data_IF_476382039807
#
_entry.id   IF_476382039807
#
_cell.length_a   1.000
_cell.length_b   1.000
_cell.length_c   1.000
_cell.angle_alpha   90.00
_cell.angle_beta   90.00
_cell.angle_gamma   90.00
#
_symmetry.space_group_name_H-M   'P 1'
#
loop_
_entity.id
_entity.type
_entity.pdbx_description
1 polymer ?
#
# COMPACT_ATOMS: atom_id res chain seq x y z
N UNK A 1 10.53 7.61 26.60
CA UNK A 1 9.98 9.30 25.87
C UNK A 1 7.97 9.30 25.53
N UNK A 2 7.61 10.22 25.33
CA UNK A 2 6.35 9.93 24.74
C UNK A 2 6.47 9.93 23.39
N UNK A 3 5.27 9.10 22.49
CA UNK A 3 5.17 9.38 21.00
C UNK A 3 4.07 9.49 20.95
N UNK A 4 3.56 10.16 20.21
CA UNK A 4 2.14 10.51 19.37
C UNK A 4 2.12 10.12 18.01
N UNK A 5 1.23 9.07 17.79
CA UNK A 5 1.68 8.54 16.46
C UNK A 5 0.22 8.50 15.33
N UNK A 6 0.03 8.85 14.13
CA UNK A 6 -0.88 9.06 13.59
C UNK A 6 -0.75 7.88 12.14
N UNK A 7 -1.37 7.09 12.19
CA UNK A 7 -1.47 6.09 10.95
C UNK A 7 -3.44 6.25 10.70
N UNK A 8 -3.42 7.05 9.15
CA UNK A 8 -4.61 7.15 8.89
C UNK A 8 -5.30 5.70 8.53
N UNK A 9 -4.97 4.74 8.05
CA UNK A 9 -4.92 3.04 7.24
C UNK A 9 -4.57 2.08 8.02
N UNK A 10 -5.25 0.65 7.15
CA UNK A 10 -4.89 -0.26 8.19
C UNK A 10 -2.81 -0.62 7.41
N UNK A 11 -2.67 -0.29 6.19
CA UNK A 11 -1.42 -0.41 6.19
C UNK A 11 -0.26 0.60 7.64
N UNK A 12 -1.07 1.60 7.86
CA UNK A 12 -0.29 2.83 8.66
C UNK A 12 -0.15 2.35 9.95
N UNK A 13 -1.67 1.44 10.51
CA UNK A 13 -1.85 0.92 11.84
C UNK A 13 -0.46 -0.61 11.84
N UNK A 14 -0.49 -1.27 10.84
CA UNK A 14 0.59 -2.28 10.91
C UNK A 14 2.03 -1.81 10.96
N UNK A 15 2.46 -0.90 9.97
CA UNK A 15 3.88 -0.25 10.34
C UNK A 15 4.20 0.43 11.51
N UNK A 16 2.79 0.97 12.15
CA UNK A 16 2.90 2.15 13.38
C UNK A 16 3.15 1.15 14.40
N UNK A 17 2.15 -0.05 14.02
CA UNK A 17 2.54 -1.39 15.39
C UNK A 17 4.18 -1.84 15.43
N UNK A 18 4.73 -1.86 13.98
CA UNK A 18 5.67 -2.56 14.02
C UNK A 18 7.15 -1.80 14.46
N UNK A 19 6.75 -0.60 14.04
CA UNK A 19 7.57 0.62 14.52
C UNK A 19 7.47 0.80 16.27
N UNK A 20 6.31 0.69 16.86
CA UNK A 20 6.21 0.57 18.39
C UNK A 20 7.00 -0.64 19.16
N UNK A 21 7.13 -1.56 18.19
CA UNK A 21 7.82 -2.93 18.84
C UNK A 21 9.39 -2.59 19.14
N UNK A 22 10.10 -1.93 17.74
CA UNK A 22 11.46 -1.80 17.42
C UNK A 22 11.46 -0.61 18.27
N UNK A 23 10.85 0.48 18.26
CA UNK A 23 11.09 1.30 19.63
C UNK A 23 10.95 1.12 21.22
N UNK A 24 10.19 0.01 21.55
CA UNK A 24 9.80 -0.46 22.92
C UNK A 24 11.33 -1.25 23.08
N UNK A 25 11.29 -1.52 22.46
CA UNK A 25 12.95 -2.73 22.60
C UNK A 25 14.38 -1.91 22.74
N UNK A 26 14.15 -0.74 22.19
CA UNK A 26 15.11 0.40 22.60
C UNK A 26 15.18 1.75 23.84
N UNK A 27 13.56 1.64 24.23
CA UNK A 27 13.16 2.46 25.38
C UNK A 27 11.71 1.77 25.76
N UNK A 28 12.10 0.85 26.25
CA UNK A 28 10.92 0.29 27.52
C UNK A 28 10.10 0.79 28.54
N UNK A 29 10.10 1.93 28.99
CA UNK A 29 9.77 3.06 29.37
C UNK A 29 8.65 4.02 28.08
N UNK A 30 8.85 3.73 26.85
CA UNK A 30 8.31 4.39 26.12
C UNK A 30 6.61 4.49 26.26
N UNK A 31 5.78 5.59 26.20
CA UNK A 31 4.68 5.52 26.01
C UNK A 31 3.83 6.34 24.73
N UNK A 32 2.76 5.37 24.43
CA UNK A 32 2.24 5.63 23.27
C UNK A 32 1.10 6.64 22.79
N UNK A 33 1.01 7.18 22.53
CA UNK A 33 -1.01 7.28 22.29
C UNK A 33 -0.85 7.93 20.85
N UNK A 34 -2.23 7.97 19.75
CA UNK A 34 -2.22 8.37 19.02
C UNK A 34 -3.53 7.73 18.51
N UNK A 35 -3.62 8.06 16.88
CA UNK A 35 -4.65 7.25 15.75
C UNK A 35 -4.43 6.57 15.09
N UNK A 36 -4.81 5.49 15.18
CA UNK A 36 -4.17 3.71 14.86
C UNK A 36 -5.41 3.05 14.40
N UNK A 37 -5.10 1.63 14.91
CA UNK A 37 -6.01 0.64 15.11
C UNK A 37 -6.15 -0.44 15.68
N UNK A 38 -6.50 -1.41 15.97
CA UNK A 38 -6.26 -2.38 16.58
C UNK A 38 -4.76 -3.14 16.73
N UNK A 39 -3.73 -3.31 15.71
CA UNK A 39 -2.85 -3.54 15.52
C UNK A 39 -1.75 -2.46 16.73
N UNK A 40 -1.84 -1.00 16.44
CA UNK A 40 -1.31 -0.64 17.57
C UNK A 40 -1.21 -0.57 18.89
N UNK A 41 -3.25 -1.02 18.95
CA UNK A 41 -3.14 -0.90 20.72
C UNK A 41 -2.84 -2.09 21.01
N UNK A 42 -2.98 -3.53 20.37
CA UNK A 42 -2.17 -4.33 20.95
C UNK A 42 -0.41 -4.85 21.52
N UNK A 43 -0.11 -3.16 20.76
CA UNK A 43 1.28 -2.72 20.82
C UNK A 43 0.93 -1.38 22.06
N UNK A 44 -0.06 -1.56 22.90
CA UNK A 44 -0.36 -0.59 24.34
C UNK A 44 -0.24 0.71 23.60
N UNK A 45 -0.28 0.89 22.45
CA UNK A 45 -0.66 2.70 21.66
C UNK A 45 -2.15 3.06 22.58
N UNK A 46 -2.34 4.17 23.15
CA UNK A 46 -3.81 4.78 23.52
C UNK A 46 -4.00 5.30 22.37
N UNK A 47 -5.32 4.37 22.10
CA UNK A 47 -5.75 5.13 20.40
C UNK A 47 -6.94 5.98 20.77
N UNK A 48 -6.74 7.47 20.36
CA UNK A 48 -7.90 8.32 20.49
C UNK A 48 -9.14 8.77 19.40
N UNK A 49 -8.70 7.87 17.98
CA UNK A 49 -9.26 7.73 16.83
C UNK A 49 -8.66 6.91 16.08
N UNK A 50 -9.80 5.66 15.53
CA UNK A 50 -9.73 4.59 15.04
C UNK A 50 -9.47 4.64 13.48
N UNK A 51 -9.01 4.41 12.99
CA UNK A 51 -8.53 4.75 11.42
C UNK A 51 -9.93 4.30 10.73
N UNK A 52 -10.54 3.35 10.94
CA UNK A 52 -11.81 3.41 10.06
C UNK A 52 -12.68 4.26 10.44
N UNK A 53 -12.55 5.14 11.28
CA UNK A 53 -13.62 6.64 10.83
C UNK A 53 -12.54 7.72 10.99
N UNK A 54 -11.75 7.69 9.41
CA UNK A 54 -10.67 8.40 9.25
C UNK A 54 -10.48 7.92 7.72
N UNK A 55 -10.80 6.96 7.47
CA UNK A 55 -10.65 6.19 6.12
C UNK A 55 -11.48 6.99 5.09
N UNK A 56 -12.11 8.29 5.13
CA UNK A 56 -13.03 8.53 3.48
C UNK A 56 -11.92 9.27 2.39
N UNK A 57 -12.11 7.92 1.27
CA UNK A 57 -11.16 8.28 0.73
C UNK A 57 -12.24 8.46 -0.87
N UNK A 58 -11.78 9.68 -1.55
CA UNK A 58 -12.61 10.04 -2.80
C UNK A 58 -12.65 11.22 -2.38
N UNK A 59 -12.98 12.36 -3.66
CA UNK A 59 -13.63 13.97 -3.49
C UNK A 59 -15.15 14.01 -2.57
N UNK A 60 -15.77 13.13 -3.02
CA UNK A 60 -17.30 13.14 -3.02
C UNK A 60 -17.22 12.53 -1.42
N UNK A 61 -16.89 11.57 -0.97
CA UNK A 61 -16.70 10.75 0.42
C UNK A 61 -16.35 11.69 1.46
N UNK A 62 -15.29 12.55 1.53
CA UNK A 62 -14.56 13.23 2.35
C UNK A 62 -15.09 14.57 2.30
N UNK A 63 -15.82 15.08 1.06
CA UNK A 63 -16.94 16.51 1.47
C UNK A 63 -18.51 15.91 2.07
N UNK A 64 -18.67 14.72 1.72
CA UNK A 64 -19.82 13.96 2.37
C UNK A 64 -19.92 14.09 4.47
N UNK A 65 -18.57 13.84 4.68
CA UNK A 65 -18.32 13.29 6.20
C UNK A 65 -16.97 14.17 6.43
N UNK A 66 -16.86 15.35 5.73
CA UNK A 66 -16.19 17.04 6.58
C UNK A 66 -16.45 17.32 8.28
N UNK A 67 -17.41 16.90 8.52
CA UNK A 67 -17.53 17.18 9.79
C UNK A 67 -17.27 15.82 10.66
N UNK A 68 -16.83 14.97 10.32
CA UNK A 68 -15.99 13.84 11.07
C UNK A 68 -15.05 14.10 10.68
N UNK A 69 -14.32 14.33 9.23
CA UNK A 69 -12.88 15.06 9.58
C UNK A 69 -12.26 16.01 10.30
N UNK A 70 -13.49 17.26 10.32
CA UNK A 70 -13.12 18.41 11.14
C UNK A 70 -13.19 18.02 12.69
N UNK A 71 -14.11 17.25 13.33
CA UNK A 71 -13.95 16.23 14.63
C UNK A 71 -12.65 15.85 14.89
N UNK A 72 -12.21 14.71 13.84
CA UNK A 72 -11.00 13.94 14.06
C UNK A 72 -10.01 14.96 14.43
N UNK A 73 -10.20 16.14 13.69
CA UNK A 73 -8.72 16.85 13.48
C UNK A 73 -8.58 17.86 14.82
N UNK A 74 -9.49 17.87 15.41
CA UNK A 74 -9.90 18.65 16.70
C UNK A 74 -9.51 17.54 17.69
N UNK A 75 -9.65 15.80 17.64
CA UNK A 75 -9.25 15.51 18.43
C UNK A 75 -8.01 15.41 18.40
N UNK A 76 -7.16 14.85 17.59
CA UNK A 76 -5.90 15.19 17.58
C UNK A 76 -4.96 16.01 18.16
N UNK A 77 -5.62 17.06 17.80
CA UNK A 77 -5.16 18.74 18.13
C UNK A 77 -5.37 18.58 19.68
N UNK A 78 -5.97 18.78 20.10
CA UNK A 78 -6.57 18.48 21.97
C UNK A 78 -5.60 17.64 22.36
N UNK A 79 -5.63 16.26 21.76
CA UNK A 79 -4.66 15.08 22.56
C UNK A 79 -3.46 15.66 22.29
N UNK A 80 -3.07 15.88 21.13
CA UNK A 80 -1.49 16.48 21.19
C UNK A 80 -1.31 18.08 22.04
N UNK A 81 -1.98 19.21 22.58
CA UNK A 81 -1.85 19.81 23.51
C UNK A 81 -1.62 19.14 24.97
N UNK A 82 -2.70 17.88 24.79
CA UNK A 82 -3.08 17.57 26.72
C UNK A 82 -1.53 16.68 26.75
N UNK A 83 -1.15 15.76 25.85
CA UNK A 83 -0.11 14.98 25.81
C UNK A 83 1.56 15.78 26.23
N UNK A 84 1.45 16.22 24.90
CA UNK A 84 2.54 17.58 24.89
C UNK A 84 4.11 15.75 24.47
N UNK A 85 4.18 14.98 23.14
CA UNK A 85 4.83 14.27 23.19
C UNK A 85 5.95 14.83 22.49
N UNK A 86 7.39 13.97 23.48
CA UNK A 86 8.70 14.16 22.81
C UNK A 86 8.86 14.45 21.13
N UNK A 87 7.84 13.44 20.30
CA UNK A 87 8.31 12.89 19.15
C UNK A 87 6.56 12.61 18.49
N UNK A 88 6.31 13.47 17.21
CA UNK A 88 5.61 13.11 16.57
C UNK A 88 6.02 12.09 15.59
N UNK A 89 4.80 10.85 15.06
CA UNK A 89 5.27 9.96 14.03
C UNK A 89 4.48 10.51 13.63
N UNK A 90 4.22 10.56 11.70
CA UNK A 90 3.42 10.51 10.88
C UNK A 90 3.86 9.40 10.33
N UNK A 91 2.75 8.70 9.39
CA UNK A 91 2.59 7.71 8.57
C UNK A 91 1.28 8.01 7.56
N UNK A 92 2.18 7.77 6.21
CA UNK A 92 1.13 8.29 5.10
C UNK A 92 0.07 9.37 5.42
N UNK A 93 -0.68 9.50 5.09
CA UNK A 93 -2.22 10.00 5.44
C UNK A 93 -1.90 11.64 4.77
N UNK A 94 -1.68 12.18 3.90
CA UNK A 94 -1.01 13.36 3.91
C UNK A 94 -1.71 14.25 3.99
N UNK A 95 -2.94 14.18 3.80
CA UNK A 95 -4.18 15.63 3.68
C UNK A 95 -4.24 15.76 5.25
N UNK A 96 -4.26 15.30 6.04
CA UNK A 96 -4.41 14.94 7.05
C UNK A 96 -3.30 15.72 8.38
N UNK A 97 -2.01 14.36 7.85
CA UNK A 97 -0.53 14.42 8.50
C UNK A 97 0.00 15.63 8.20
N UNK A 98 -0.10 16.71 7.22
CA UNK A 98 0.49 17.69 6.63
C UNK A 98 -0.29 18.95 7.70
N UNK A 99 -1.71 18.80 8.34
CA UNK A 99 -2.22 19.66 8.88
C UNK A 99 -2.10 19.64 10.04
N UNK A 100 -2.04 18.36 10.62
CA UNK A 100 -1.41 18.18 12.07
C UNK A 100 0.26 18.69 12.29
N UNK A 101 1.00 18.43 11.42
CA UNK A 101 2.15 18.70 11.55
C UNK A 101 2.48 20.12 11.76
N UNK A 102 1.38 20.83 10.68
CA UNK A 102 1.75 22.51 10.66
C UNK A 102 1.09 22.80 12.14
N UNK A 103 0.10 22.43 12.46
CA UNK A 103 -0.20 22.45 14.02
C UNK A 103 0.44 22.40 15.20
N UNK A 104 1.26 21.12 15.07
CA UNK A 104 2.50 21.26 16.21
C UNK A 104 3.49 21.61 15.91
N UNK A 105 4.00 22.01 14.93
CA UNK A 105 5.01 23.01 14.54
C UNK A 105 4.40 24.59 15.28
N UNK A 106 3.34 24.69 15.29
CA UNK A 106 3.22 26.08 15.80
C UNK A 106 2.83 26.35 17.81
N UNK A 107 2.20 25.08 18.06
CA UNK A 107 1.88 25.17 19.35
C UNK A 107 2.84 24.33 20.33
N UNK A 108 3.78 23.43 19.71
CA UNK A 108 4.68 22.73 20.53
C UNK A 108 5.68 22.84 19.82
N UNK A 109 6.76 23.93 19.95
CA UNK A 109 7.94 23.75 19.52
C UNK A 109 8.76 23.33 19.76
N UNK A 110 8.76 22.06 20.79
CA UNK A 110 9.84 21.59 21.37
C UNK A 110 9.60 20.02 20.88
N UNK A 111 8.40 19.82 20.28
CA UNK A 111 8.12 18.30 19.66
C UNK A 111 8.80 18.25 18.41
N UNK A 112 9.75 16.96 18.38
CA UNK A 112 10.40 16.50 17.28
C UNK A 112 8.70 16.09 16.23
N UNK A 113 9.11 16.72 15.06
CA UNK A 113 8.11 15.82 14.02
C UNK A 113 9.04 14.95 13.15
N UNK A 114 8.47 13.63 12.91
CA UNK A 114 9.32 12.26 12.25
C UNK A 114 8.27 12.40 10.74
N UNK A 115 8.14 12.14 9.85
CA UNK A 115 7.45 12.09 8.99
C UNK A 115 8.21 10.33 8.15
N UNK A 116 7.36 9.68 9.10
CA UNK A 116 8.06 8.05 8.91
C UNK A 116 6.95 7.45 7.46
N UNK A 117 7.30 6.78 6.53
CA UNK A 117 6.64 6.80 5.19
C UNK A 117 5.81 7.60 4.50
N UNK A 118 6.88 9.00 3.96
CA UNK A 118 6.07 10.06 3.45
C UNK A 118 5.18 9.93 2.24
N UNK A 119 4.00 10.40 2.32
CA UNK A 119 2.72 10.19 0.76
C UNK A 119 4.12 10.19 -0.54
N UNK A 120 2.99 9.27 -1.32
CA UNK A 120 3.96 9.05 -3.06
C UNK A 120 4.11 10.34 -3.23
N UNK A 121 4.29 11.37 -2.72
CA UNK A 121 4.20 12.81 -3.50
C UNK A 121 5.16 12.93 -5.02
N UNK A 122 5.94 12.15 -5.06
CA UNK A 122 6.89 11.61 -6.25
C UNK A 122 5.79 11.30 -7.54
N UNK A 123 4.85 11.01 -7.36
CA UNK A 123 3.88 10.14 -8.42
C UNK A 123 2.91 11.36 -8.86
N UNK A 124 2.80 12.08 -7.48
CA UNK A 124 1.50 13.63 -8.09
C UNK A 124 1.68 14.32 -6.77
N UNK A 125 1.35 15.80 -7.01
CA UNK A 125 1.71 16.52 -6.48
C UNK A 125 2.67 17.05 -5.78
N UNK A 126 3.90 16.83 -6.67
CA UNK A 126 5.33 17.01 -6.22
C UNK A 126 5.56 18.22 -5.16
N UNK A 127 4.90 19.49 -5.62
CA UNK A 127 4.88 20.61 -4.70
C UNK A 127 4.82 20.31 -3.32
N UNK A 128 3.81 19.75 -2.78
CA UNK A 128 3.76 18.80 -1.14
C UNK A 128 5.43 18.64 -0.30
N UNK A 129 6.47 18.52 -1.59
CA UNK A 129 7.61 18.05 -0.49
C UNK A 129 8.42 19.50 -0.02
N UNK A 130 7.68 20.68 -0.49
CA UNK A 130 8.14 21.86 0.28
C UNK A 130 7.20 22.17 1.53
N UNK A 131 6.21 21.62 1.68
CA UNK A 131 4.82 21.56 2.76
C UNK A 131 5.75 20.31 3.86
N UNK A 132 5.94 19.31 3.30
CA UNK A 132 6.59 18.26 4.22
C UNK A 132 7.86 18.40 4.69
N UNK A 133 9.00 18.99 4.01
CA UNK A 133 9.83 19.75 4.64
C UNK A 133 10.03 21.05 5.55
N UNK A 134 9.15 21.58 5.50
CA UNK A 134 8.83 22.68 5.84
C UNK A 134 8.57 22.28 7.56
N UNK A 135 7.90 21.07 7.56
CA UNK A 135 6.96 20.91 9.34
C UNK A 135 7.85 19.84 9.90
N UNK A 136 8.92 18.75 8.82
CA UNK A 136 9.17 17.59 9.36
C UNK A 136 10.15 17.54 9.83
N UNK A 137 10.86 17.34 10.86
CA UNK A 137 12.58 17.56 11.09
C UNK A 137 13.08 16.29 10.78
N UNK A 138 12.37 15.52 10.36
CA UNK A 138 13.03 14.00 10.03
C UNK A 138 12.30 13.49 8.90
N UNK A 139 12.59 13.22 7.85
CA UNK A 139 11.82 12.29 6.45
C UNK A 139 12.35 11.06 6.14
N UNK A 140 11.87 9.72 6.29
CA UNK A 140 12.37 8.85 6.96
C UNK A 140 11.23 8.11 5.09
N UNK A 141 12.16 7.78 4.39
CA UNK A 141 11.50 7.54 3.01
C UNK A 141 11.91 5.96 2.70
N UNK A 142 11.05 4.94 2.46
CA UNK A 142 10.64 3.47 2.07
C UNK A 142 10.99 3.13 1.25
N UNK A 143 11.33 4.04 0.12
CA UNK A 143 11.59 3.70 -1.64
C UNK A 143 13.24 4.04 -1.88
N UNK A 144 14.23 3.70 -2.50
CA UNK A 144 15.19 3.57 -2.42
C UNK A 144 15.82 5.16 -3.23
N UNK A 145 14.80 5.27 -4.37
CA UNK A 145 14.74 6.80 -5.10
C UNK A 145 14.40 7.81 -4.14
N UNK A 146 13.71 7.97 -2.87
CA UNK A 146 12.99 8.91 -2.84
C UNK A 146 14.39 9.77 -1.51
N UNK A 147 15.42 9.49 -1.34
CA UNK A 147 16.38 10.49 -1.37
C UNK A 147 16.82 11.08 -2.60
N UNK A 148 16.84 10.86 -3.33
CA UNK A 148 16.97 11.41 -4.96
C UNK A 148 16.06 12.62 -4.72
N UNK A 149 15.12 12.37 -4.94
CA UNK A 149 13.53 13.10 -4.88
C UNK A 149 14.01 14.21 -4.50
N UNK A 150 13.90 14.10 -2.98
CA UNK A 150 14.04 15.06 -1.80
C UNK A 150 15.23 15.83 -2.22
N UNK A 151 16.21 15.28 -2.23
CA UNK A 151 17.92 16.34 -2.68
C UNK A 151 17.70 17.09 -4.13
N UNK A 152 16.88 16.60 -4.98
CA UNK A 152 15.92 17.30 -6.11
C UNK A 152 15.66 18.83 -5.87
N UNK A 153 14.87 18.93 -4.95
CA UNK A 153 14.33 20.26 -4.30
C UNK A 153 14.73 20.75 -2.79
N UNK A 154 16.32 20.13 -2.75
CA UNK A 154 16.67 20.89 -1.39
C UNK A 154 16.89 20.11 -0.70
N UNK A 155 16.53 19.31 0.03
CA UNK A 155 15.76 18.55 1.26
C UNK A 155 16.22 17.50 1.23
N UNK A 156 16.62 16.85 3.01
CA UNK A 156 17.28 15.41 2.90
C UNK A 156 16.13 14.69 3.34
N UNK A 157 16.08 13.53 3.13
CA UNK A 157 15.24 12.38 3.32
C UNK A 157 16.34 11.55 3.28
N UNK A 158 16.01 10.42 4.22
CA UNK A 158 17.09 9.02 4.91
C UNK A 158 15.77 8.07 4.45
N UNK A 159 16.46 7.44 3.71
CA UNK A 159 16.10 5.69 3.14
C UNK A 159 16.28 4.83 4.07
N UNK A 160 15.34 4.19 5.47
CA UNK A 160 15.30 3.72 6.11
C UNK A 160 14.66 2.12 5.98
N UNK A 161 14.62 2.03 4.42
CA UNK A 161 14.23 0.46 4.49
C UNK A 161 12.99 0.26 4.06
N UNK A 162 12.46 -0.91 3.52
CA UNK A 162 11.27 -0.94 2.91
C UNK A 162 10.32 -1.90 3.94
N UNK A 163 9.23 -1.30 5.05
CA UNK A 163 8.34 -2.47 6.33
C UNK A 163 8.18 -3.93 5.47
N UNK A 164 7.44 -3.50 4.10
CA UNK A 164 7.18 -4.85 3.36
C UNK A 164 8.28 -5.67 3.54
N UNK A 165 9.54 -5.40 3.23
CA UNK A 165 10.47 -6.10 2.85
C UNK A 165 10.90 -7.03 4.02
N UNK A 166 10.88 -6.20 5.16
CA UNK A 166 10.97 -6.78 6.18
C UNK A 166 9.99 -7.98 6.91
N UNK A 167 8.73 -7.77 6.74
CA UNK A 167 7.59 -8.33 6.80
C UNK A 167 7.71 -10.20 5.99
N UNK A 168 8.28 -9.89 4.39
CA UNK A 168 8.62 -10.79 3.30
C UNK A 168 9.65 -12.08 3.59
N UNK A 169 10.53 -11.27 4.56
CA UNK A 169 12.09 -11.86 4.78
C UNK A 169 11.48 -12.32 6.01
N UNK A 170 10.57 -12.08 7.25
CA UNK A 170 10.42 -12.72 8.23
C UNK A 170 9.51 -14.36 7.78
N UNK A 171 8.31 -14.09 6.88
CA UNK A 171 7.91 -14.66 6.50
C UNK A 171 8.76 -15.86 6.00
N UNK A 172 9.77 -15.78 5.10
CA UNK A 172 10.34 -16.66 4.32
C UNK A 172 11.43 -17.30 5.33
N UNK A 173 11.94 -16.60 6.80
CA UNK A 173 12.36 -17.09 7.54
C UNK A 173 11.68 -18.10 8.66
N UNK A 174 10.73 -18.07 8.36
CA UNK A 174 9.38 -18.76 9.47
C UNK A 174 8.78 -19.90 8.67
N UNK A 175 9.44 -19.90 7.22
CA UNK A 175 8.34 -20.80 5.91
C UNK A 175 9.46 -22.10 5.72
N UNK A 176 9.54 -23.30 5.90
CA UNK A 176 10.00 -24.03 5.10
C UNK A 176 9.56 -24.12 3.32
N UNK A 177 10.65 -24.82 2.16
CA UNK A 177 10.80 -24.20 1.14
C UNK A 177 9.23 -24.88 0.50
N UNK A 178 8.52 -23.60 0.08
CA UNK A 178 7.34 -23.96 -0.66
C UNK A 178 7.85 -24.71 -2.34
N UNK A 179 6.87 -25.42 -2.60
CA UNK A 179 7.14 -26.25 -4.18
C UNK A 179 6.50 -25.92 -4.32
N UNK A 180 6.56 -25.16 -5.29
CA UNK A 180 5.44 -24.48 -6.54
C UNK A 180 4.44 -25.45 -7.00
N UNK A 181 3.49 -25.24 -6.65
CA UNK A 181 2.20 -25.71 -7.23
C UNK A 181 1.47 -25.30 -8.57
N UNK A 182 1.00 -26.18 -9.66
CA UNK A 182 0.36 -25.47 -10.67
C UNK A 182 -0.95 -24.37 -10.60
N UNK A 183 -0.51 -23.47 -9.66
CA UNK A 183 -1.30 -22.37 -9.22
C UNK A 183 -1.55 -21.28 -9.82
N UNK A 184 -2.81 -20.75 -10.55
CA UNK A 184 -2.00 -19.20 -10.96
C UNK A 184 -3.16 -18.31 -9.38
N UNK A 185 -2.41 -17.34 -8.93
CA UNK A 185 -3.01 -16.40 -7.87
C UNK A 185 -3.30 -15.15 -8.76
N UNK A 186 -4.91 -14.90 -8.09
CA UNK A 186 -5.37 -13.64 -8.81
C UNK A 186 -5.86 -12.81 -7.33
N UNK A 187 -4.80 -11.33 -7.13
CA UNK A 187 -4.97 -10.57 -6.33
C UNK A 187 -5.77 -9.29 -6.51
N UNK A 188 -7.19 -9.44 -6.69
CA UNK A 188 -8.01 -8.40 -7.22
C UNK A 188 -7.93 -7.24 -7.01
N UNK A 189 -7.32 -7.08 -4.96
CA UNK A 189 -7.12 -5.62 -4.75
C UNK A 189 -7.75 -5.47 -3.20
N UNK A 190 -7.56 -4.62 -2.98
CA UNK A 190 -7.63 -4.17 -1.21
C UNK A 190 -9.38 -3.93 -1.00
N UNK A 191 -10.01 -3.34 -1.62
CA UNK A 191 -10.93 -2.44 -2.45
C UNK A 191 -12.53 -3.40 -2.82
N UNK A 192 -13.57 -3.31 -2.17
CA UNK A 192 -14.87 -3.99 -2.78
C UNK A 192 -15.01 -3.04 -4.10
N UNK A 193 -14.62 -1.68 -4.46
CA UNK A 193 -15.07 -1.11 -5.71
C UNK A 193 -13.64 -1.63 -6.67
N UNK A 194 -12.48 -1.96 -6.23
CA UNK A 194 -11.55 -2.43 -6.90
C UNK A 194 -11.96 -4.01 -7.45
N UNK A 195 -12.49 -4.98 -6.51
CA UNK A 195 -12.47 -6.20 -6.57
C UNK A 195 -13.16 -6.43 -7.65
N UNK A 196 -14.85 -5.72 -7.26
CA UNK A 196 -15.74 -5.72 -7.89
C UNK A 196 -15.54 -5.22 -9.93
N UNK A 197 -14.56 -4.77 -10.07
CA UNK A 197 -14.53 -4.25 -11.38
C UNK A 197 -12.80 -5.00 -11.84
N UNK A 198 -12.04 -5.47 -11.41
CA UNK A 198 -11.21 -5.89 -11.45
C UNK A 198 -11.42 -7.62 -11.78
N UNK A 199 -11.85 -7.94 -10.77
CA UNK A 199 -12.06 -9.79 -10.27
C UNK A 199 -12.81 -10.82 -11.05
N UNK A 200 -13.86 -9.77 -12.19
CA UNK A 200 -14.44 -10.45 -13.14
C UNK A 200 -13.38 -10.82 -14.50
N UNK A 201 -12.78 -9.87 -14.70
CA UNK A 201 -12.12 -9.76 -15.88
C UNK A 201 -10.72 -10.88 -15.68
N UNK A 202 -10.05 -10.63 -14.72
CA UNK A 202 -8.99 -11.50 -14.42
C UNK A 202 -9.36 -12.84 -13.89
N UNK A 203 -10.44 -13.34 -13.88
CA UNK A 203 -10.94 -14.67 -13.14
C UNK A 203 -11.16 -15.47 -14.55
N UNK A 204 -11.88 -14.49 -15.37
CA UNK A 204 -12.51 -14.89 -17.20
C UNK A 204 -11.32 -15.13 -17.68
N UNK A 205 -10.13 -14.72 -17.88
CA UNK A 205 -8.66 -14.64 -18.45
C UNK A 205 -7.99 -15.95 -17.75
N UNK A 206 -7.61 -16.17 -16.65
CA UNK A 206 -7.45 -17.04 -16.19
C UNK A 206 -8.08 -18.69 -15.90
N UNK A 207 -9.13 -18.69 -16.12
CA UNK A 207 -10.11 -19.68 -16.18
C UNK A 207 -9.94 -20.13 -17.84
N UNK A 208 -9.65 -19.24 -19.15
CA UNK A 208 -9.43 -19.45 -20.16
C UNK A 208 -7.85 -20.52 -20.27
N UNK A 209 -6.91 -19.90 -19.80
CA UNK A 209 -6.03 -19.87 -19.48
C UNK A 209 -5.36 -21.69 -18.55
N UNK A 210 -6.04 -21.35 -17.77
CA UNK A 210 -5.59 -22.46 -16.79
C UNK A 210 -5.89 -23.97 -16.63
N UNK A 211 -7.50 -24.06 -18.18
CA UNK A 211 -7.78 -25.29 -18.44
C UNK A 211 -7.55 -26.25 -17.08
N UNK A 212 -7.53 -27.73 -17.33
CA UNK A 212 -7.32 -28.71 -16.16
C UNK A 212 -5.90 -28.70 -15.72
N UNK A 213 -4.79 -27.50 -16.14
CA UNK A 213 -3.31 -28.08 -15.42
C UNK A 213 -3.33 -27.15 -14.43
N UNK A 214 -3.52 -25.76 -14.19
CA UNK A 214 -3.12 -25.11 -13.00
C UNK A 214 -5.39 -24.86 -12.21
N UNK A 215 -4.61 -24.58 -11.13
CA UNK A 215 -5.61 -24.14 -10.36
C UNK A 215 -5.51 -22.91 -10.05
N UNK A 216 -6.79 -22.48 -9.82
CA UNK A 216 -7.04 -20.75 -9.92
C UNK A 216 -7.46 -20.37 -8.64
N UNK A 217 -6.87 -19.57 -8.02
CA UNK A 217 -7.09 -19.09 -5.84
C UNK A 217 -6.95 -17.59 -6.19
N UNK A 218 -8.10 -17.33 -5.39
CA UNK A 218 -8.48 -15.90 -4.98
C UNK A 218 -7.80 -15.42 -3.83
N UNK A 219 -6.84 -14.45 -3.45
CA UNK A 219 -7.08 -13.48 -2.51
C UNK A 219 -8.03 -12.94 -1.63
N UNK A 220 -8.44 -13.26 -0.77
CA UNK A 220 -9.53 -12.43 -0.14
C UNK A 220 -8.63 -10.72 0.84
N UNK A 221 -9.17 -9.72 0.64
CA UNK A 221 -8.99 -8.65 1.57
C UNK A 221 -9.67 -8.68 2.67
N UNK A 222 -8.51 -8.51 4.03
CA UNK A 222 -8.51 -8.22 4.96
C UNK A 222 -9.89 -7.96 5.53
N UNK A 223 -10.57 -6.76 4.93
CA UNK A 223 -11.85 -5.90 5.31
C UNK A 223 -12.64 -6.29 4.10
N UNK A 224 -13.02 -7.57 3.63
CA UNK A 224 -14.19 -7.93 3.13
C UNK A 224 -14.21 -9.12 2.95
N UNK A 225 -15.73 -9.20 3.00
CA UNK A 225 -16.27 -11.02 3.85
C UNK A 225 -16.67 -11.75 2.20
N UNK A 226 -16.31 -12.80 2.48
CA UNK A 226 -15.75 -14.14 1.59
C UNK A 226 -17.14 -14.03 1.02
N UNK A 227 -18.43 -13.86 1.23
CA UNK A 227 -19.92 -13.53 0.65
C UNK A 227 -19.79 -12.30 -0.92
N UNK A 228 -18.86 -11.28 -0.29
CA UNK A 228 -18.82 -10.61 -1.89
C UNK A 228 -18.03 -11.15 -2.59
N UNK A 229 -17.27 -12.26 -2.28
CA UNK A 229 -16.56 -12.79 -3.64
C UNK A 229 -17.23 -13.87 -4.36
N UNK A 230 -18.26 -14.29 -3.65
CA UNK A 230 -18.95 -15.39 -4.06
C UNK A 230 -19.77 -15.36 -5.42
N UNK A 231 -20.37 -14.41 -5.42
CA UNK A 231 -20.94 -13.81 -7.16
C UNK A 231 -19.97 -14.33 -8.19
N UNK A 232 -18.74 -13.77 -7.73
CA UNK A 232 -17.67 -14.30 -9.09
C UNK A 232 -17.01 -15.67 -9.32
N UNK A 233 -16.96 -16.15 -8.00
CA UNK A 233 -16.80 -17.53 -7.93
C UNK A 233 -17.54 -18.58 -8.53
N UNK A 234 -16.89 -19.71 -9.48
CA UNK A 234 -17.50 -20.87 -10.41
C UNK A 234 -16.20 -22.32 -9.69
N UNK A 235 -15.73 -22.15 -8.27
CA UNK A 235 -15.52 -23.08 -7.75
C UNK A 235 -13.89 -22.94 -8.00
N UNK A 236 -13.77 -21.92 -7.75
CA UNK A 236 -11.99 -21.06 -7.46
C UNK A 236 -11.79 -21.06 -6.08
N UNK A 237 -10.88 -21.37 -5.33
CA UNK A 237 -10.24 -21.39 -3.92
C UNK A 237 -10.20 -20.04 -3.29
N UNK A 238 -10.92 -19.57 -2.71
CA UNK A 238 -10.97 -18.43 -1.91
C UNK A 238 -9.59 -18.51 -0.62
N UNK A 239 -8.38 -17.88 -0.66
CA UNK A 239 -7.82 -17.77 0.47
C UNK A 239 -7.22 -16.40 1.34
N UNK A 240 -7.03 -16.19 2.52
CA UNK A 240 -6.56 -14.66 3.10
C UNK A 240 -5.26 -15.16 3.33
N UNK A 241 -4.51 -16.42 3.47
CA UNK A 241 -2.87 -16.41 3.20
C UNK A 241 -2.05 -15.66 2.12
N UNK A 242 -2.36 -15.07 1.65
CA UNK A 242 -1.73 -14.48 0.37
C UNK A 242 -0.19 -15.10 0.41
N UNK A 243 0.86 -14.90 1.45
CA UNK A 243 1.83 -14.96 1.27
C UNK A 243 2.70 -16.70 1.00
N UNK A 244 1.57 -17.60 1.55
CA UNK A 244 1.91 -19.09 1.01
C UNK A 244 1.45 -19.06 -0.30
N UNK A 245 0.42 -18.46 -0.46
CA UNK A 245 0.05 -18.86 -1.97
C UNK A 245 0.74 -18.31 -3.43
N UNK A 246 1.23 -16.76 -2.85
CA UNK A 246 2.42 -16.34 -4.05
C UNK A 246 3.39 -17.01 -3.68
N UNK A 247 4.06 -17.58 -2.91
CA UNK A 247 5.27 -18.35 -2.62
C UNK A 247 5.04 -19.74 -3.46
N UNK A 248 3.88 -20.28 -3.93
CA UNK A 248 3.34 -21.36 -4.30
C UNK A 248 3.15 -21.77 -5.77
N UNK A 249 2.80 -20.12 -6.26
CA UNK A 249 1.86 -20.02 -6.79
C UNK A 249 2.87 -19.78 -8.47
N UNK A 250 2.50 -20.65 -9.43
CA UNK A 250 3.42 -20.43 -10.77
C UNK A 250 3.57 -18.77 -11.29
N UNK A 251 2.24 -18.37 -11.37
CA UNK A 251 2.14 -17.31 -11.70
C UNK A 251 1.15 -16.35 -10.96
N UNK A 252 1.31 -14.99 -10.92
CA UNK A 252 -0.25 -13.90 -10.37
C UNK A 252 -0.68 -13.21 -11.39
N UNK A 253 -1.56 -12.86 -11.35
CA UNK A 253 -1.83 -11.66 -12.08
C UNK A 253 -2.52 -10.86 -10.52
N UNK A 254 -2.39 -9.39 -10.33
CA UNK A 254 -2.27 -8.56 -9.11
C UNK A 254 -3.02 -7.18 -9.69
N UNK A 255 -3.64 -7.13 -9.08
CA UNK A 255 -4.42 -5.37 -8.99
C UNK A 255 -3.45 -4.44 -8.73
N UNK A 256 -2.94 -3.48 -9.09
CA UNK A 256 -1.53 -2.82 -8.92
C UNK A 256 -1.63 -2.10 -7.41
N UNK A 257 -0.79 -1.95 -6.73
CA UNK A 257 -0.59 -1.36 -5.44
C UNK A 257 0.56 -2.19 -4.60
N UNK A 258 0.81 -2.35 -3.58
CA UNK A 258 1.56 -3.11 -2.90
C UNK A 258 1.56 -4.16 -2.71
N UNK A 259 0.75 -4.50 -3.36
CA UNK A 259 0.79 -6.07 -3.60
C UNK A 259 1.59 -6.36 -4.75
N UNK A 260 1.91 -5.77 -5.69
CA UNK A 260 2.76 -5.96 -6.58
C UNK A 260 4.22 -6.09 -6.00
N UNK A 261 4.33 -5.03 -5.18
CA UNK A 261 5.49 -4.86 -4.44
C UNK A 261 5.73 -6.48 -3.69
N UNK A 262 4.79 -6.88 -3.14
CA UNK A 262 5.27 -8.03 -1.93
C UNK A 262 5.28 -9.35 -2.79
N UNK A 263 4.34 -9.43 -3.86
CA UNK A 263 4.68 -10.16 -4.90
C UNK A 263 5.76 -10.63 -5.69
N UNK A 264 6.61 -9.50 -5.69
CA UNK A 264 8.13 -9.67 -6.53
C UNK A 264 8.65 -10.03 -5.70
N UNK A 265 9.00 -9.23 -4.35
CA UNK A 265 9.43 -9.80 -3.36
C UNK A 265 9.61 -10.98 -2.76
N UNK A 266 8.28 -11.52 -2.69
CA UNK A 266 8.24 -13.40 -2.92
C UNK A 266 8.97 -13.91 -3.87
N UNK A 267 9.17 -13.40 -4.83
CA UNK A 267 9.75 -13.97 -6.02
C UNK A 267 8.48 -14.74 -7.31
N UNK A 268 7.20 -14.46 -7.00
CA UNK A 268 6.17 -14.64 -7.89
C UNK A 268 6.27 -14.28 -9.12
N UNK A 269 6.58 -14.51 -10.23
CA UNK A 269 6.05 -13.94 -11.85
C UNK A 269 4.76 -13.56 -11.86
N UNK A 270 4.78 -12.17 -12.38
CA UNK A 270 3.27 -11.75 -11.72
C UNK A 270 2.73 -10.61 -13.72
N UNK A 271 1.36 -10.05 -13.44
CA UNK A 271 1.49 -8.83 -14.83
C UNK A 271 0.25 -8.50 -13.37
N UNK A 272 0.50 -6.96 -13.60
CA UNK A 272 0.19 -5.94 -12.95
C UNK A 272 -1.12 -5.34 -13.92
N UNK A 273 -2.18 -5.34 -13.32
CA UNK A 273 -3.79 -4.84 -13.89
C UNK A 273 -3.45 -3.55 -12.93
N UNK A 274 -5.01 -2.58 -13.64
CA UNK A 274 -5.25 -1.62 -12.89
C UNK A 274 -6.31 -1.14 -14.01
N UNK A 275 -7.73 -1.24 -13.55
CA UNK A 275 -8.58 -0.57 -13.82
C UNK A 275 -8.98 0.62 -13.55
N UNK A 276 -9.46 1.88 -14.60
CA UNK A 276 -9.18 3.61 -14.06
C UNK A 276 -10.82 3.36 -14.35
N UNK A 277 -11.67 3.19 -13.59
CA UNK A 277 -13.15 3.90 -13.24
C UNK A 277 -13.45 5.18 -13.55
N UNK A 278 -14.16 5.00 -14.96
CA UNK A 278 -14.42 6.70 -15.89
C UNK A 278 -15.04 6.16 -17.12
N UNK A 279 -15.54 7.11 -17.65
CA UNK A 279 -15.92 6.98 -18.76
C UNK A 279 -14.89 7.03 -20.06
N UNK A 280 -15.01 7.05 -20.86
CA UNK A 280 -13.72 7.65 -22.14
C UNK A 280 -13.10 8.84 -22.06
N UNK A 281 -14.02 9.66 -21.86
CA UNK A 281 -14.06 11.31 -21.31
C UNK A 281 -12.61 11.54 -20.02
N UNK A 282 -12.70 10.76 -19.06
CA UNK A 282 -12.27 10.72 -17.90
C UNK A 282 -10.57 10.56 -17.97
N UNK A 283 -10.84 8.99 -19.27
CA UNK A 283 -9.45 8.56 -19.56
C UNK A 283 -8.86 9.38 -20.51
N UNK A 284 -9.31 10.15 -20.77
CA UNK A 284 -8.76 11.71 -22.51
C UNK A 284 -8.56 12.86 -21.11
N UNK A 285 -9.11 12.99 -20.39
CA UNK A 285 -8.24 14.34 -19.26
C UNK A 285 -7.28 13.90 -18.33
N UNK A 286 -7.58 12.14 -17.90
CA UNK A 286 -6.09 12.23 -17.53
C UNK A 286 -5.40 11.39 -18.28
N UNK A 287 -5.13 11.42 -19.60
CA UNK A 287 -4.40 10.98 -20.41
C UNK A 287 -2.83 11.77 -20.46
N UNK A 288 -3.12 13.16 -20.03
CA UNK A 288 -1.16 13.89 -19.96
C UNK A 288 -1.42 13.69 -18.59
N UNK A 289 -1.54 13.39 -17.47
CA UNK A 289 -1.10 12.53 -16.26
C UNK A 289 -0.49 11.73 -16.24
N UNK A 290 -1.31 10.63 -17.28
CA UNK A 290 -0.64 9.25 -17.23
C UNK A 290 0.75 9.26 -18.08
N UNK A 291 0.18 10.07 -19.26
CA UNK A 291 1.85 10.42 -20.08
C UNK A 291 2.94 10.74 -19.59
N UNK A 292 2.96 11.49 -18.52
CA UNK A 292 4.00 11.78 -17.64
C UNK A 292 4.44 10.76 -16.48
N UNK A 293 3.92 9.51 -16.47
CA UNK A 293 3.75 8.48 -15.60
C UNK A 293 4.80 6.89 -16.20
N UNK A 294 5.49 7.15 -16.26
CA UNK A 294 6.17 6.05 -17.27
C UNK A 294 6.49 4.78 -16.48
N UNK A 295 5.99 4.46 -15.22
CA UNK A 295 5.75 3.32 -14.61
C UNK A 295 4.65 3.44 -13.50
N UNK A 296 3.66 2.39 -13.53
CA UNK A 296 2.30 2.40 -12.85
C UNK A 296 2.81 1.63 -11.09
N UNK A 297 3.53 0.71 -11.60
CA UNK A 297 3.82 -0.57 -10.41
C UNK A 297 4.93 0.38 -9.86
N UNK A 298 4.90 -0.12 -7.96
CA UNK A 298 5.98 0.20 -7.17
C UNK A 298 7.84 -0.94 -8.01
N UNK A 299 7.04 -2.02 -8.22
CA UNK A 299 8.19 -2.85 -9.48
C UNK A 299 9.20 -2.40 -10.04
N UNK A 300 8.55 -1.64 -11.25
CA UNK A 300 8.66 -0.88 -12.36
C UNK A 300 9.34 0.40 -11.92
N UNK A 301 8.75 0.97 -10.89
CA UNK A 301 9.07 2.50 -10.25
C UNK A 301 10.64 2.72 -9.75
N UNK A 302 10.90 0.81 -8.71
CA UNK A 302 11.58 1.11 -8.17
C UNK A 302 12.82 0.64 -9.05
N UNK A 303 12.50 -0.64 -9.98
CA UNK A 303 13.51 -0.75 -11.10
C UNK A 303 14.19 0.37 -12.08
N UNK A 304 13.53 1.35 -12.12
CA UNK A 304 13.55 2.44 -13.07
C UNK A 304 13.27 2.17 -14.56
N UNK A 305 12.74 0.54 -14.63
CA UNK A 305 12.45 -0.16 -15.80
C UNK A 305 10.90 -0.71 -15.82
N UNK A 306 10.39 -1.16 -17.14
CA UNK A 306 9.60 -2.43 -17.21
C UNK A 306 10.38 -4.02 -16.88
N UNK A 307 9.83 -4.52 -15.64
CA UNK A 307 9.88 -5.49 -14.99
C UNK A 307 9.30 -6.63 -15.27
N UNK A 308 8.15 -5.85 -14.91
CA UNK A 308 6.90 -6.68 -14.71
C UNK A 308 5.74 -5.64 -16.15
N UNK A 309 4.93 -6.74 -16.96
CA UNK A 309 3.77 -6.38 -17.65
C UNK A 309 3.19 -5.58 -17.15
N UNK A 310 2.46 -4.15 -17.71
CA UNK A 310 1.73 -2.63 -16.93
C UNK A 310 0.28 -2.97 -17.74
N UNK A 311 -1.25 -3.51 -17.14
CA UNK A 311 -2.27 -3.47 -18.19
C UNK A 311 -2.96 -2.83 -17.39
N UNK A 312 -2.55 -1.80 -18.14
CA UNK A 312 -3.44 -0.17 -17.32
C UNK A 312 -4.62 0.45 -18.38
N UNK A 313 -5.75 0.47 -17.86
CA UNK A 313 -6.78 1.30 -18.52
C UNK A 313 -7.19 0.48 -19.67
N UNK A 314 -6.77 1.08 -21.34
CA UNK A 314 -7.36 0.46 -22.16
C UNK A 314 -6.56 -0.67 -22.48
N UNK A 315 -5.49 -1.61 -21.31
CA UNK A 315 -4.86 -2.12 -21.88
C UNK A 315 -5.16 -3.44 -20.72
N UNK A 316 -6.13 -3.35 -19.96
CA UNK A 316 -7.01 -4.24 -19.05
C UNK A 316 -8.09 -4.68 -19.65
N UNK A 317 -8.08 -5.53 -20.29
CA UNK A 317 -8.45 -6.55 -21.49
C UNK A 317 -8.41 -8.36 -20.80
N UNK A 318 -9.52 -8.87 -21.03
CA UNK A 318 -9.30 -10.25 -20.48
C UNK A 318 -8.36 -10.81 -21.93
N UNK A 319 -8.10 -10.41 -22.98
CA UNK A 319 -7.26 -11.01 -24.25
C UNK A 319 -5.83 -11.01 -23.85
N UNK A 320 -5.56 -9.54 -23.13
CA UNK A 320 -3.92 -9.12 -22.99
C UNK A 320 -3.54 -9.55 -21.77
N UNK A 321 -4.52 -9.83 -20.21
CA UNK A 321 -3.61 -10.97 -19.65
C UNK A 321 -3.99 -12.55 -19.33
N UNK A 322 -4.99 -13.33 -21.17
CA UNK A 322 -4.59 -14.54 -21.45
C UNK A 322 -2.99 -14.35 -22.49
N UNK A 323 -2.96 -13.38 -22.70
CA UNK A 323 -1.79 -13.28 -23.30
C UNK A 323 -0.30 -13.63 -22.19
N UNK A 324 -0.27 -12.95 -21.52
CA UNK A 324 0.59 -12.44 -20.57
C UNK A 324 0.52 -13.72 -19.69
N UNK A 325 0.00 -13.88 -19.28
CA UNK A 325 -0.11 -15.49 -18.56
C UNK A 325 0.11 -16.58 -19.43
N UNK A 326 -0.22 -16.88 -20.51
CA UNK A 326 0.67 -17.67 -21.35
C UNK A 326 2.28 -17.36 -21.05
N UNK A 327 2.19 -16.18 -21.81
CA UNK A 327 3.95 -15.86 -21.41
C UNK A 327 4.86 -16.51 -20.03
N UNK A 328 3.93 -16.36 -18.73
CA UNK A 328 4.04 -16.54 -18.07
C UNK A 328 4.48 -17.75 -17.24
N UNK A 329 3.55 -18.52 -17.61
CA UNK A 329 3.61 -20.02 -17.66
C UNK A 329 4.62 -21.07 -18.76
N UNK A 330 4.44 -20.79 -19.92
CA UNK A 330 4.99 -21.17 -21.04
C UNK A 330 6.39 -20.66 -21.40
N UNK A 331 7.23 -19.70 -21.06
CA UNK A 331 8.43 -19.32 -21.56
C UNK A 331 9.36 -19.04 -19.86
N UNK A 332 10.04 -20.09 -19.87
CA UNK A 332 10.39 -20.09 -18.55
C UNK A 332 11.77 -18.56 -18.42
N UNK A 333 12.89 -18.36 -19.84
CA UNK A 333 13.55 -17.35 -19.95
C UNK A 333 13.07 -16.31 -19.73
N UNK A 334 11.82 -15.72 -20.00
CA UNK A 334 10.62 -14.83 -19.49
C UNK A 334 10.53 -14.48 -17.99
N UNK A 335 10.45 -15.64 -17.66
CA UNK A 335 10.13 -15.53 -16.00
C UNK A 335 11.60 -15.20 -15.55
N UNK A 336 12.60 -15.96 -15.51
CA UNK A 336 13.61 -15.68 -15.00
C UNK A 336 14.68 -14.30 -15.53
N UNK A 337 13.78 -13.61 -16.24
CA UNK A 337 14.51 -12.42 -16.75
C UNK A 337 13.64 -11.37 -15.81
N UNK A 338 12.38 -11.52 -15.47
CA UNK A 338 11.48 -10.98 -14.01
C UNK A 338 11.71 -11.28 -12.45
N UNK A 339 12.35 -12.26 -12.44
CA UNK A 339 12.46 -12.57 -11.08
C UNK A 339 14.24 -12.60 -10.98
#
# INVERSE_FOLDING_TARGET
MKYFIIAGEASGDLHGSNLMKALRARDPQALFVGLGGDKMREEGCDIRVDYRDMAYMGFVAVIANLHKVRRNMRIAQQALLAEKPDTLILIDYPSFNLRVAKFCHQHLPNTRIVYYIPPKIWAWKEWRVHQIAKYAHDILGIFPFEPAFYAKHGYTCQYVGNPTADCIRAFRSSTMTHRPSPTIAILPGSRRSEISHCLPTMLAAARQVAGNQYRVVVTAAPGVEDSFYAPYLQGETLTRDTYTLLSEATAAVVNSGTATLETALIGCPQTAVYHVAGSKYLEWILKPIMFKIKHFTLVNIIAGQEVIQELVASRFTQANIEKELRQLLNNQTYREQML
#
